data_IF_258654805468
#
_entry.id   IF_258654805468
#
_cell.length_a   1.000
_cell.length_b   1.000
_cell.length_c   1.000
_cell.angle_alpha   90.00
_cell.angle_beta   90.00
_cell.angle_gamma   90.00
#
_symmetry.space_group_name_H-M   'P 1'
#
loop_
_entity.id
_entity.type
_entity.pdbx_description
1 polymer ?
#
# COMPACT_ATOMS: atom_id res chain seq x y z
N UNK A 1 -11.91 -9.02 -10.12
CA UNK A 1 -12.68 -8.37 -11.68
C UNK A 1 -11.46 -9.64 -12.32
N UNK A 2 -10.09 -9.26 -12.60
CA UNK A 2 -9.33 -10.12 -13.84
C UNK A 2 -9.47 -11.43 -13.54
N UNK A 3 -9.17 -12.14 -12.46
CA UNK A 3 -9.42 -13.38 -11.78
C UNK A 3 -11.27 -14.32 -12.39
N UNK A 4 -11.77 -13.43 -12.84
CA UNK A 4 -13.03 -13.72 -13.41
C UNK A 4 -13.19 -13.61 -14.93
N UNK A 5 -12.44 -12.00 -15.30
CA UNK A 5 -12.53 -11.95 -16.75
C UNK A 5 -11.48 -12.30 -17.63
N UNK A 6 -10.28 -12.92 -17.16
CA UNK A 6 -8.90 -13.47 -17.57
C UNK A 6 -8.14 -14.51 -17.27
N UNK A 7 -9.33 -15.22 -16.89
CA UNK A 7 -8.83 -16.48 -16.01
C UNK A 7 -7.52 -17.45 -16.35
N UNK A 8 -7.41 -17.49 -17.75
CA UNK A 8 -5.74 -17.68 -18.15
C UNK A 8 -4.72 -16.91 -17.74
N UNK A 9 -5.08 -15.94 -17.67
CA UNK A 9 -4.08 -14.68 -17.55
C UNK A 9 -3.32 -14.62 -16.13
N UNK A 10 -4.28 -14.45 -14.86
CA UNK A 10 -4.40 -14.55 -14.21
C UNK A 10 -3.22 -16.12 -13.73
N UNK A 11 -4.09 -17.47 -14.05
CA UNK A 11 -3.08 -18.63 -13.72
C UNK A 11 -2.06 -18.36 -14.22
N UNK A 12 -1.89 -18.01 -15.18
CA UNK A 12 -0.05 -18.19 -16.15
C UNK A 12 0.95 -17.03 -15.11
N UNK A 13 0.07 -16.25 -14.57
CA UNK A 13 1.11 -14.88 -13.76
C UNK A 13 1.09 -15.41 -12.11
N UNK A 14 -0.06 -16.07 -11.49
CA UNK A 14 0.26 -17.01 -10.29
C UNK A 14 1.35 -18.21 -10.46
N UNK A 15 1.24 -18.76 -11.23
CA UNK A 15 2.27 -19.91 -11.68
C UNK A 15 3.84 -19.82 -11.69
N UNK A 16 3.94 -18.43 -12.96
CA UNK A 16 5.11 -17.85 -13.13
C UNK A 16 5.72 -17.02 -11.58
N UNK A 17 5.11 -16.53 -10.62
CA UNK A 17 5.00 -15.83 -9.10
C UNK A 17 5.56 -16.98 -8.51
N UNK A 18 4.83 -18.13 -8.56
CA UNK A 18 5.12 -19.49 -7.54
C UNK A 18 6.45 -19.94 -8.15
N UNK A 19 6.87 -20.10 -9.03
CA UNK A 19 8.14 -21.03 -10.19
C UNK A 19 9.40 -19.87 -9.37
N UNK A 20 9.02 -18.92 -9.51
CA UNK A 20 10.21 -18.28 -9.17
C UNK A 20 10.22 -17.69 -7.17
N UNK A 21 9.59 -18.01 -6.13
CA UNK A 21 9.26 -18.16 -5.12
C UNK A 21 10.30 -18.30 -4.45
N UNK A 22 11.35 -18.98 -4.72
CA UNK A 22 12.34 -19.14 -3.80
C UNK A 22 14.04 -18.40 -3.61
N UNK A 23 13.67 -18.18 -5.04
CA UNK A 23 14.53 -17.25 -5.78
C UNK A 23 14.53 -15.57 -5.21
N UNK A 24 13.24 -15.31 -5.35
CA UNK A 24 12.63 -14.25 -4.62
C UNK A 24 12.87 -13.65 -3.28
N UNK A 25 12.85 -14.80 -1.98
CA UNK A 25 12.82 -14.68 -1.22
C UNK A 25 14.29 -14.93 -0.86
N UNK A 26 15.21 -14.98 -1.39
CA UNK A 26 16.84 -15.17 -1.48
C UNK A 26 17.00 -13.85 -1.49
N UNK A 27 16.74 -13.48 -2.33
CA UNK A 27 17.07 -11.98 -2.92
C UNK A 27 16.44 -10.95 -2.20
N UNK A 28 15.28 -11.13 -1.42
CA UNK A 28 14.91 -10.29 -0.57
C UNK A 28 15.58 -10.24 0.85
N UNK A 29 15.86 -11.14 1.48
CA UNK A 29 16.88 -11.38 2.22
C UNK A 29 18.18 -11.22 1.95
N UNK A 30 18.66 -11.10 1.27
CA UNK A 30 19.97 -10.97 1.14
C UNK A 30 20.14 -8.95 0.97
N UNK A 31 18.96 -8.08 0.02
CA UNK A 31 18.45 -6.66 -0.16
C UNK A 31 18.05 -6.71 1.72
N UNK A 32 17.01 -7.31 2.59
CA UNK A 32 16.99 -7.04 4.07
C UNK A 32 17.92 -6.79 4.63
N UNK A 33 19.33 -7.59 4.76
CA UNK A 33 20.20 -7.78 5.91
C UNK A 33 21.18 -6.42 6.04
N UNK A 34 21.61 -5.89 5.44
CA UNK A 34 22.36 -4.80 5.54
C UNK A 34 21.20 -3.86 6.05
N UNK A 35 19.72 -3.52 5.52
CA UNK A 35 18.95 -2.91 6.28
C UNK A 35 18.31 -2.95 7.87
N UNK A 36 18.86 -4.40 7.71
CA UNK A 36 18.46 -4.43 9.30
C UNK A 36 19.54 -3.75 10.10
N UNK A 37 21.03 -4.44 9.81
CA UNK A 37 21.96 -4.10 10.59
C UNK A 37 21.77 -2.55 10.24
N UNK A 38 21.74 -1.72 9.81
CA UNK A 38 21.94 -0.30 9.60
C UNK A 38 21.02 0.44 10.07
N UNK A 39 19.65 -0.15 10.33
CA UNK A 39 18.63 0.53 11.28
C UNK A 39 18.39 -0.21 12.68
N UNK A 40 19.19 -1.19 13.22
CA UNK A 40 19.25 -1.34 14.47
C UNK A 40 20.05 -0.60 14.70
N UNK A 41 21.54 -0.40 14.63
CA UNK A 41 22.79 0.10 15.03
C UNK A 41 22.43 1.88 15.03
N UNK A 42 21.15 2.10 14.47
CA UNK A 42 21.06 4.04 14.38
C UNK A 42 19.74 3.83 15.54
N UNK A 43 19.23 2.37 16.74
CA UNK A 43 18.12 2.02 17.50
C UNK A 43 16.61 2.10 17.32
N UNK A 44 16.67 2.51 15.96
CA UNK A 44 15.40 2.15 15.46
C UNK A 44 14.31 0.92 15.54
N UNK A 45 12.93 0.55 16.16
CA UNK A 45 12.43 -0.48 16.33
C UNK A 45 11.37 -0.52 14.90
N UNK A 46 11.44 -1.75 14.08
CA UNK A 46 11.27 -1.56 12.94
C UNK A 46 10.64 -2.99 12.66
N UNK A 47 9.81 -3.03 11.49
CA UNK A 47 9.64 -4.57 10.92
C UNK A 47 9.71 -4.35 9.50
N UNK A 48 10.32 -5.30 8.88
CA UNK A 48 10.30 -5.19 7.47
C UNK A 48 9.84 -6.52 6.68
N UNK A 49 9.38 -6.15 5.59
CA UNK A 49 8.41 -7.63 5.20
C UNK A 49 8.32 -7.09 3.42
N UNK A 50 8.74 -8.29 2.96
CA UNK A 50 9.00 -8.16 1.57
C UNK A 50 7.47 -8.33 1.10
N UNK A 51 6.94 -7.73 0.24
CA UNK A 51 5.74 -7.26 -0.63
C UNK A 51 5.22 -7.56 -1.78
N UNK A 52 5.02 -8.95 -2.45
CA UNK A 52 4.58 -9.29 -3.68
C UNK A 52 3.85 -8.37 -4.31
N UNK A 53 4.04 -7.60 -5.33
CA UNK A 53 3.25 -6.90 -6.11
C UNK A 53 1.95 -7.83 -6.38
N UNK A 54 0.55 -7.22 -6.42
CA UNK A 54 -0.71 -8.21 -6.65
C UNK A 54 -0.93 -8.35 -8.36
N UNK A 55 -1.46 -9.64 -8.65
CA UNK A 55 -1.27 -9.73 -9.62
C UNK A 55 -1.62 -9.05 -11.27
N UNK A 56 -2.82 -8.24 -10.80
CA UNK A 56 -3.24 -6.97 -11.30
C UNK A 56 -2.66 -5.88 -11.56
N UNK A 57 -2.02 -5.26 -10.65
CA UNK A 57 -1.03 -4.58 -11.18
C UNK A 57 0.61 -5.52 -11.59
N UNK A 58 0.61 -6.37 -11.95
CA UNK A 58 1.78 -7.28 -12.82
C UNK A 58 1.07 -7.45 -14.13
N UNK A 59 0.12 -7.62 -14.28
CA UNK A 59 -0.82 -7.60 -15.52
C UNK A 59 -1.16 -6.15 -15.99
N UNK A 60 -1.13 -5.30 -15.73
CA UNK A 60 -1.41 -4.19 -16.36
C UNK A 60 0.47 -3.77 -16.31
N UNK A 61 1.34 -3.91 -16.14
CA UNK A 61 2.52 -3.48 -15.96
C UNK A 61 2.87 -4.15 -17.39
N UNK A 62 2.85 -5.77 -17.65
CA UNK A 62 3.00 -6.47 -18.94
C UNK A 62 1.90 -5.82 -19.79
N UNK A 63 0.75 -5.52 -19.87
CA UNK A 63 0.18 -4.93 -20.51
C UNK A 63 0.68 -3.39 -21.41
N UNK A 64 1.35 -2.29 -20.35
CA UNK A 64 1.55 -1.25 -20.61
C UNK A 64 3.38 -1.35 -21.47
N UNK A 65 4.01 -1.98 -20.84
CA UNK A 65 5.36 -2.55 -21.43
C UNK A 65 5.12 -3.73 -22.35
N UNK A 66 4.22 -4.05 -22.77
CA UNK A 66 4.47 -4.89 -23.64
C UNK A 66 5.46 -6.06 -23.66
N UNK A 67 5.53 -6.65 -22.26
CA UNK A 67 6.36 -7.91 -22.01
C UNK A 67 5.60 -9.02 -21.34
N UNK A 68 6.69 -9.58 -21.02
CA UNK A 68 6.12 -11.14 -20.52
C UNK A 68 6.40 -10.94 -18.86
N UNK A 69 5.87 -11.94 -17.93
CA UNK A 69 5.69 -11.70 -16.52
C UNK A 69 7.32 -11.87 -16.00
N UNK A 70 8.37 -12.41 -17.02
CA UNK A 70 9.88 -12.60 -16.66
C UNK A 70 10.54 -11.70 -17.11
N UNK A 71 9.87 -10.75 -17.76
CA UNK A 71 10.78 -9.13 -17.70
C UNK A 71 10.14 -8.09 -17.23
N UNK A 72 9.24 -8.50 -15.63
CA UNK A 72 9.40 -7.42 -15.33
C UNK A 72 10.11 -7.70 -13.84
N UNK A 73 10.82 -6.44 -13.50
CA UNK A 73 11.83 -6.56 -12.50
C UNK A 73 11.56 -6.46 -11.81
N UNK A 74 10.22 -5.61 -11.08
CA UNK A 74 10.01 -4.93 -9.70
C UNK A 74 8.38 -6.03 -9.58
N UNK A 75 8.79 -7.06 -9.21
CA UNK A 75 7.39 -8.17 -8.99
C UNK A 75 7.38 -7.77 -7.00
N UNK A 76 7.96 -7.20 -6.22
CA UNK A 76 7.60 -6.99 -5.07
C UNK A 76 8.62 -5.52 -4.59
N UNK A 77 7.70 -5.34 -3.90
CA UNK A 77 7.89 -3.62 -2.98
C UNK A 77 8.88 -4.65 -1.48
N UNK A 78 9.53 -3.29 -0.68
CA UNK A 78 9.95 -3.52 0.68
C UNK A 78 9.37 -2.50 1.43
N UNK A 79 8.40 -3.37 2.60
CA UNK A 79 8.12 -2.23 3.48
C UNK A 79 8.81 -1.97 4.60
N UNK A 80 9.27 -1.02 5.07
CA UNK A 80 9.77 -0.76 6.53
C UNK A 80 8.95 -0.20 7.15
N UNK A 81 8.46 -0.61 8.74
CA UNK A 81 7.03 -0.28 9.41
C UNK A 81 8.14 0.09 10.77
N UNK A 82 7.81 1.09 11.14
CA UNK A 82 8.45 1.84 12.42
C UNK A 82 8.16 1.94 13.36
N UNK A 83 8.48 1.44 14.45
CA UNK A 83 7.79 1.34 15.80
C UNK A 83 7.65 3.08 16.29
N UNK A 84 7.66 4.35 15.66
CA UNK A 84 7.82 5.70 16.15
C UNK A 84 6.71 6.17 17.21
N UNK A 85 6.73 6.94 18.54
CA UNK A 85 6.15 8.27 18.84
C UNK A 85 5.27 8.91 17.58
N UNK A 86 4.36 9.30 17.97
CA UNK A 86 3.72 10.12 17.02
C UNK A 86 4.40 11.49 16.94
N UNK A 87 4.77 12.33 17.61
CA UNK A 87 5.49 13.21 17.85
C UNK A 87 6.79 13.01 16.52
N UNK A 88 7.61 11.80 16.43
CA UNK A 88 8.89 11.89 15.23
C UNK A 88 8.32 11.17 14.33
N UNK A 89 7.16 10.49 13.59
CA UNK A 89 6.97 9.69 12.69
C UNK A 89 7.23 10.29 11.65
N UNK A 90 7.16 11.69 11.38
CA UNK A 90 7.70 12.03 10.32
C UNK A 90 9.52 11.91 10.34
N UNK A 91 10.30 12.41 11.07
CA UNK A 91 11.36 12.98 10.88
C UNK A 91 12.12 11.38 11.05
N UNK A 92 11.35 10.08 11.72
CA UNK A 92 12.04 8.92 11.44
C UNK A 92 11.78 8.82 10.08
N UNK A 93 10.97 8.69 9.52
CA UNK A 93 10.95 8.21 8.22
C UNK A 93 11.56 8.82 7.15
N UNK A 94 11.89 9.64 7.31
CA UNK A 94 13.25 10.78 6.66
C UNK A 94 14.73 9.99 6.86
N UNK A 95 14.68 10.19 8.47
CA UNK A 95 16.29 9.74 8.99
C UNK A 95 16.40 8.34 8.12
N UNK A 96 15.41 7.19 8.02
CA UNK A 96 15.58 5.82 7.42
C UNK A 96 15.45 6.23 6.02
N UNK A 97 14.95 6.84 5.43
CA UNK A 97 15.44 7.07 4.04
C UNK A 97 16.83 7.26 3.72
N UNK A 98 17.12 8.62 4.72
CA UNK A 98 18.80 8.80 4.45
C UNK A 98 19.73 7.42 4.94
N UNK A 99 19.10 6.89 5.83
CA UNK A 99 20.47 5.51 5.66
C UNK A 99 19.99 4.56 4.99
N UNK A 100 18.90 4.52 4.58
CA UNK A 100 18.75 3.50 3.06
C UNK A 100 19.98 3.66 2.22
N UNK A 101 19.65 5.27 1.69
CA UNK A 101 20.59 6.24 1.01
C UNK A 101 22.21 5.56 1.09
N UNK A 102 22.33 5.69 2.01
CA UNK A 102 23.79 5.44 2.50
C UNK A 102 24.04 4.15 1.80
N UNK A 103 23.17 3.19 1.87
CA UNK A 103 23.51 1.74 1.10
C UNK A 103 23.35 1.75 0.16
N UNK A 104 22.62 2.23 -0.79
CA UNK A 104 21.70 1.67 -1.96
C UNK A 104 21.73 3.16 -2.66
N UNK A 105 22.03 3.19 -3.85
CA UNK A 105 21.62 4.17 -4.75
C UNK A 105 20.38 4.69 -4.97
N UNK A 106 19.57 5.96 -4.85
CA UNK A 106 18.35 6.07 -5.02
C UNK A 106 18.00 6.00 -6.09
N UNK A 107 16.65 6.42 -6.92
CA UNK A 107 16.35 7.04 -8.35
C UNK A 107 15.25 7.85 -7.73
N UNK A 108 16.20 9.36 -7.88
CA UNK A 108 15.33 11.08 -7.86
C UNK A 108 14.00 11.05 -8.06
N UNK A 109 13.81 10.44 -9.37
CA UNK A 109 12.61 10.61 -10.19
C UNK A 109 10.99 9.80 -9.72
N UNK A 110 11.99 8.80 -8.64
CA UNK A 110 10.65 7.93 -8.13
C UNK A 110 10.49 8.17 -6.73
N UNK A 111 10.98 9.62 -6.28
CA UNK A 111 10.63 9.29 -4.78
C UNK A 111 9.22 9.85 -4.65
N UNK A 112 8.28 9.85 -3.58
CA UNK A 112 6.77 10.01 -3.63
C UNK A 112 7.27 10.38 -2.14
N UNK A 113 6.73 11.53 -1.83
CA UNK A 113 6.67 12.33 -0.31
C UNK A 113 4.97 12.40 0.40
N UNK A 114 4.42 10.99 0.42
CA UNK A 114 3.17 11.42 1.11
C UNK A 114 3.33 11.73 2.74
N UNK A 115 4.30 11.99 3.28
CA UNK A 115 4.29 12.12 4.52
C UNK A 115 3.89 13.72 4.96
N UNK A 116 4.54 14.53 3.95
CA UNK A 116 4.55 16.03 3.96
C UNK A 116 3.01 16.25 3.18
N UNK A 117 2.51 15.24 2.62
CA UNK A 117 1.47 15.61 1.14
C UNK A 117 0.44 14.55 1.89
N UNK A 118 -0.02 14.01 2.70
CA UNK A 118 -1.02 12.56 2.72
C UNK A 118 -2.32 13.13 1.34
N UNK A 119 -2.57 11.82 0.30
CA UNK A 119 -3.17 11.52 -0.46
C UNK A 119 -4.88 11.69 0.63
N UNK A 120 -5.93 12.53 -0.40
CA UNK A 120 -7.42 12.36 0.08
C UNK A 120 -7.68 11.23 0.88
N UNK A 121 -7.69 10.29 1.03
CA UNK A 121 -7.50 9.26 1.19
C UNK A 121 -6.62 9.06 2.78
N UNK A 122 -6.49 9.97 3.24
CA UNK A 122 -5.45 9.91 4.50
C UNK A 122 -4.13 9.04 4.19
N UNK A 123 -4.07 8.27 3.37
CA UNK A 123 -2.90 7.58 3.10
C UNK A 123 -1.61 8.43 3.31
N UNK A 124 -0.29 7.62 4.38
CA UNK A 124 0.80 8.57 4.45
C UNK A 124 1.81 7.41 4.21
N UNK A 125 2.95 7.56 3.56
CA UNK A 125 4.06 6.38 3.78
C UNK A 125 5.41 7.41 2.78
N UNK A 126 6.40 7.30 2.79
CA UNK A 126 7.47 7.69 1.80
C UNK A 126 7.78 6.47 1.31
N UNK A 127 7.96 6.71 -0.34
CA UNK A 127 8.08 5.69 -1.23
C UNK A 127 9.70 5.85 -1.67
N UNK A 128 10.10 5.15 -1.94
CA UNK A 128 11.58 5.54 -2.82
C UNK A 128 11.44 4.07 -3.71
N UNK A 129 12.55 4.46 -4.60
CA UNK A 129 12.79 3.32 -5.19
C UNK A 129 14.71 3.18 -5.63
N UNK A 130 15.48 2.40 -4.90
CA UNK A 130 16.64 2.33 -4.69
C UNK A 130 17.43 0.96 -5.85
N UNK A 131 18.74 1.19 -5.99
CA UNK A 131 19.56 0.18 -6.56
C UNK A 131 20.01 -0.88 -5.84
N UNK A 132 19.28 -2.18 -5.99
CA UNK A 132 19.41 -3.20 -4.97
C UNK A 132 20.73 -3.74 -5.70
N UNK A 133 20.63 -5.51 -5.13
CA UNK A 133 21.66 -6.28 -5.23
C UNK A 133 21.37 -6.49 -6.92
N UNK A 134 22.52 -7.43 -7.79
CA UNK A 134 22.04 -7.69 -9.14
C UNK A 134 21.60 -6.65 -9.85
N UNK A 135 22.03 -5.36 -9.33
CA UNK A 135 21.62 -4.27 -10.60
C UNK A 135 20.20 -4.20 -10.71
N UNK A 136 19.36 -4.46 -9.65
CA UNK A 136 17.59 -4.49 -9.89
C UNK A 136 17.22 -3.47 -8.98
N UNK A 137 16.34 -2.74 -9.43
CA UNK A 137 15.86 -1.76 -8.89
C UNK A 137 14.11 -2.33 -8.08
N UNK A 138 14.48 -1.54 -6.65
CA UNK A 138 13.52 -2.11 -5.64
C UNK A 138 13.18 -1.10 -4.58
N UNK A 139 11.63 -0.94 -5.09
CA UNK A 139 10.48 0.09 -4.36
C UNK A 139 10.59 -0.64 -2.88
N UNK A 140 10.91 0.61 -2.21
CA UNK A 140 10.72 0.82 -0.65
C UNK A 140 9.71 1.57 -0.04
N UNK A 141 8.75 1.25 0.79
CA UNK A 141 7.99 1.62 1.54
C UNK A 141 8.49 2.10 2.95
N UNK A 142 8.27 3.54 3.18
CA UNK A 142 8.67 3.67 4.41
C UNK A 142 7.37 4.35 5.32
N UNK A 143 7.14 3.57 6.39
CA UNK A 143 5.99 4.28 7.10
C UNK A 143 5.80 3.70 8.53
N UNK A 144 5.31 4.62 9.34
CA UNK A 144 5.20 3.87 10.61
C UNK A 144 3.65 2.85 11.39
N UNK A 145 3.59 1.78 11.86
CA UNK A 145 2.79 0.81 12.69
C UNK A 145 1.19 1.74 12.29
N UNK A 146 1.04 2.74 12.70
CA UNK A 146 -0.23 4.16 12.76
C UNK A 146 -0.56 4.16 11.65
N UNK A 147 0.58 4.25 10.13
CA UNK A 147 0.26 4.60 8.60
C UNK A 147 0.20 3.44 8.44
N UNK A 148 0.55 2.28 8.84
CA UNK A 148 0.48 0.96 7.94
C UNK A 148 -1.09 0.52 7.97
N UNK A 149 -1.39 0.76 9.76
CA UNK A 149 -2.67 0.00 9.80
C UNK A 149 -4.16 1.00 8.86
N UNK A 150 -3.60 2.59 8.93
CA UNK A 150 -4.57 3.24 8.37
C UNK A 150 -4.36 2.90 6.61
N UNK A 151 -3.54 2.24 6.24
CA UNK A 151 -3.27 2.16 5.10
C UNK A 151 -3.63 0.30 4.57
N UNK A 152 -3.93 -0.37 5.48
CA UNK A 152 -4.20 -1.88 5.44
C UNK A 152 -6.15 -2.02 6.05
N UNK A 153 -6.23 -1.21 6.77
CA UNK A 153 -7.63 -1.01 6.77
C UNK A 153 -8.45 -0.12 6.24
N UNK A 154 -7.78 0.80 5.51
CA UNK A 154 -8.44 1.95 4.44
C UNK A 154 -8.89 2.91 5.69
N UNK A 155 -9.92 4.04 4.76
CA UNK A 155 -10.33 5.46 5.39
C UNK A 155 -10.87 5.09 6.79
N UNK A 156 -11.81 4.04 7.08
CA UNK A 156 -11.75 3.66 8.49
C UNK A 156 -11.43 3.36 9.36
N UNK A 157 -10.27 3.28 9.60
CA UNK A 157 -8.92 3.18 10.37
C UNK A 157 -8.97 4.71 10.78
N UNK A 158 -8.22 5.37 9.53
CA UNK A 158 -8.09 7.03 9.90
C UNK A 158 -8.64 7.60 10.58
N UNK A 159 -9.85 7.58 10.83
CA UNK A 159 -10.73 8.23 11.53
C UNK A 159 -10.97 7.73 12.95
N UNK A 160 -10.94 6.16 13.04
CA UNK A 160 -10.39 5.84 14.62
C UNK A 160 -9.51 6.46 15.50
N UNK A 161 -8.03 6.90 14.52
CA UNK A 161 -7.07 7.28 14.79
C UNK A 161 -7.11 8.38 15.23
N UNK A 162 -7.84 9.24 14.50
CA UNK A 162 -7.70 10.80 14.29
C UNK A 162 -8.56 11.20 15.95
N UNK A 163 -9.27 10.44 16.76
CA UNK A 163 -10.30 10.87 17.65
C UNK A 163 -11.08 11.93 17.67
N UNK A 164 -12.21 11.45 16.55
CA UNK A 164 -12.98 12.73 16.27
C UNK A 164 -13.87 13.34 17.56
N UNK A 165 -12.97 14.85 17.45
CA UNK A 165 -13.78 14.91 18.83
C UNK A 165 -14.82 15.98 17.82
N UNK A 166 -15.92 15.33 17.41
CA UNK A 166 -17.03 15.60 16.48
C UNK A 166 -17.67 14.09 16.60
N UNK A 167 -18.84 14.41 17.93
CA UNK A 167 -19.89 13.28 18.12
C UNK A 167 -20.39 12.90 16.32
N UNK A 168 -19.77 11.70 16.19
CA UNK A 168 -20.69 10.71 15.03
C UNK A 168 -21.62 10.22 16.24
N UNK A 169 -22.50 10.30 16.49
CA UNK A 169 -23.44 9.87 17.61
C UNK A 169 -24.14 8.53 17.14
N UNK A 170 -23.14 7.41 16.89
CA UNK A 170 -23.51 6.30 16.78
C UNK A 170 -24.98 5.88 17.12
N UNK A 171 -25.86 6.43 16.16
CA UNK A 171 -27.63 5.42 16.86
C UNK A 171 -26.91 4.18 16.78
N UNK A 172 -27.29 2.87 17.36
CA UNK A 172 -27.20 1.63 16.92
C UNK A 172 -28.32 1.37 16.39
N UNK A 173 -27.76 0.86 15.20
CA UNK A 173 -28.43 0.44 13.66
C UNK A 173 -28.20 1.26 12.29
N UNK A 174 -26.96 2.19 12.36
CA UNK A 174 -26.18 2.40 11.01
C UNK A 174 -24.98 2.19 10.76
N UNK A 175 -25.35 1.61 9.37
CA UNK A 175 -24.16 1.59 8.59
C UNK A 175 -23.25 2.40 8.19
N UNK A 176 -22.18 2.30 8.10
CA UNK A 176 -21.20 3.40 7.65
C UNK A 176 -20.71 2.69 6.32
N UNK A 177 -20.75 3.23 4.95
CA UNK A 177 -20.12 3.22 3.67
C UNK A 177 -19.24 3.48 3.39
N UNK A 178 -17.86 3.84 2.67
CA UNK A 178 -17.25 4.21 1.67
C UNK A 178 -17.32 4.89 0.41
N UNK A 179 -17.63 5.65 -0.57
CA UNK A 179 -17.38 5.37 -1.59
C UNK A 179 -16.13 5.22 -2.45
N UNK A 180 -16.14 4.43 -3.57
CA UNK A 180 -14.69 4.76 -4.18
C UNK A 180 -13.92 6.35 -4.09
N UNK A 181 -14.67 6.81 -3.81
CA UNK A 181 -13.50 8.46 -3.75
C UNK A 181 -13.18 8.61 -2.18
N UNK A 182 -13.63 7.70 -1.03
CA UNK A 182 -13.50 8.20 0.11
C UNK A 182 -14.30 8.59 0.94
N UNK A 183 -15.46 9.06 0.71
CA UNK A 183 -16.21 9.69 0.89
C UNK A 183 -17.49 8.97 2.04
N UNK A 184 -17.66 9.20 3.73
CA UNK A 184 -18.14 8.43 4.33
C UNK A 184 -19.37 8.73 3.97
N UNK A 185 -20.47 8.12 3.95
CA UNK A 185 -22.07 7.40 3.62
C UNK A 185 -22.82 7.19 4.99
N UNK A 186 -23.82 7.40 5.63
CA UNK A 186 -24.19 6.77 6.78
C UNK A 186 -25.39 6.44 6.14
N UNK A 187 -25.69 5.44 6.39
CA UNK A 187 -27.37 4.43 6.05
C UNK A 187 -27.62 4.16 6.93
N UNK A 188 -29.25 3.25 6.75
CA UNK A 188 -29.81 3.16 8.20
C UNK A 188 -29.28 1.21 8.37
N UNK A 189 -29.40 0.67 9.19
CA UNK A 189 -29.64 -0.63 9.25
C UNK A 189 -30.60 -1.31 7.83
N UNK A 190 -29.99 -2.26 7.44
CA UNK A 190 -31.55 -2.80 6.21
C UNK A 190 -30.94 -1.93 4.92
N UNK A 191 -30.05 -0.92 4.86
CA UNK A 191 -30.27 -0.34 3.69
C UNK A 191 -29.68 -1.64 2.83
N UNK A 192 -30.11 -1.27 1.50
CA UNK A 192 -29.25 -1.94 0.34
C UNK A 192 -28.02 -1.24 -0.54
N UNK A 193 -27.69 -1.90 -2.12
CA UNK A 193 -26.65 -1.21 -2.10
C UNK A 193 -27.23 -0.57 -3.28
N UNK A 194 -28.68 -0.38 -3.66
CA UNK A 194 -29.47 0.44 -4.03
C UNK A 194 -29.71 2.01 -3.52
N UNK A 195 -29.36 1.47 -2.36
CA UNK A 195 -29.82 2.96 -1.19
C UNK A 195 -28.28 3.24 -1.12
N UNK A 196 -27.40 2.88 -1.12
CA UNK A 196 -25.96 3.51 -1.46
C UNK A 196 -25.59 4.00 -2.40
N UNK A 197 -26.29 3.38 -3.74
CA UNK A 197 -25.77 4.27 -4.91
C UNK A 197 -26.93 5.23 -5.15
N UNK A 198 -28.31 5.62 -4.45
CA UNK A 198 -28.52 6.89 -4.42
C UNK A 198 -28.18 7.72 -3.25
N UNK A 199 -27.75 7.18 -2.28
CA UNK A 199 -26.97 8.20 -1.31
C UNK A 199 -26.06 9.10 -1.95
N UNK A 200 -25.04 8.23 -2.90
CA UNK A 200 -24.00 9.15 -3.81
C UNK A 200 -24.88 10.24 -4.70
N UNK A 201 -25.32 9.89 -5.63
CA UNK A 201 -25.88 11.00 -6.24
C UNK A 201 -27.39 9.70 -7.43
N UNK A 202 -28.11 10.31 -7.38
CA UNK A 202 -29.68 10.16 -8.34
C UNK A 202 -29.58 9.49 -9.70
N UNK A 203 -28.63 9.56 -10.12
CA UNK A 203 -27.92 9.05 -11.89
C UNK A 203 -27.35 7.72 -11.33
N UNK A 204 -26.31 7.98 -10.29
CA UNK A 204 -25.85 6.54 -10.04
C UNK A 204 -26.67 5.27 -9.45
N UNK A 205 -27.59 5.91 -8.79
CA UNK A 205 -28.87 5.32 -8.57
C UNK A 205 -29.78 4.46 -9.43
N UNK A 206 -30.52 5.41 -10.15
CA UNK A 206 -30.72 5.08 -11.48
C UNK A 206 -30.50 4.02 -12.69
N UNK A 207 -28.96 4.20 -12.83
CA UNK A 207 -28.27 3.27 -13.55
C UNK A 207 -27.72 2.28 -12.54
N UNK A 208 -28.13 1.48 -11.73
CA UNK A 208 -27.52 0.59 -10.68
C UNK A 208 -28.34 -0.67 -11.12
N UNK A 209 -27.50 -1.70 -11.89
CA UNK A 209 -28.03 -2.65 -12.35
C UNK A 209 -27.48 -3.80 -11.27
N UNK A 210 -28.29 -4.46 -10.99
CA UNK A 210 -28.04 -5.60 -9.82
C UNK A 210 -27.59 -7.38 -9.88
#
# INVERSE_FOLDING_TARGET
ALKFLEYDTYKYIAHALNAKKAEREEYIARFIAPLEKKLSDAGFKFTIKGRPKSIHSIYHKMQVQHCDVDKIYDLFAIRIILDSPLETEKSDCWQVYSLITDIFTPNPKRLRDWLSVPKENGYESLHTTVLGPDQRWVEVQIRTKRMDEVAEQGVAAHWSYKGVKGSIVQKKGDVYVFTPTGDLRRLPEGATVLDFAYSIHSEVGAHCVG
#
